data_IF_166860641866
#
_entry.id   IF_166860641866
#
_cell.length_a   1.000
_cell.length_b   1.000
_cell.length_c   1.000
_cell.angle_alpha   90.00
_cell.angle_beta   90.00
_cell.angle_gamma   90.00
#
_symmetry.space_group_name_H-M   'P 1'
#
loop_
_entity.id
_entity.type
_entity.pdbx_description
1 polymer ?
#
# COMPACT_ATOMS: atom_id res chain seq x y z
N UNK A 1 -12.77 -7.57 -6.98
CA UNK A 1 -11.80 -6.99 -7.34
C UNK A 1 -12.28 -5.35 -7.19
N UNK A 2 -11.12 -4.63 -7.14
CA UNK A 2 -11.44 -3.28 -7.33
C UNK A 2 -10.34 -2.84 -8.15
N UNK A 3 -10.45 -2.67 -9.61
CA UNK A 3 -9.81 -1.73 -10.64
C UNK A 3 -9.69 -0.48 -11.13
N UNK A 4 -8.79 0.31 -11.37
CA UNK A 4 -9.03 1.70 -11.70
C UNK A 4 -9.58 2.91 -10.71
N UNK A 5 -9.92 2.40 -9.78
CA UNK A 5 -10.82 3.47 -8.50
C UNK A 5 -9.82 4.84 -8.36
N UNK A 6 -10.99 5.47 -8.14
CA UNK A 6 -9.90 6.80 -7.07
C UNK A 6 -9.91 7.92 -8.30
N UNK A 7 -10.28 7.95 -9.24
CA UNK A 7 -10.12 9.40 -9.77
C UNK A 7 -9.84 10.49 -9.14
N UNK A 8 -8.99 11.13 -8.94
CA UNK A 8 -8.42 12.69 -7.97
C UNK A 8 -9.02 13.72 -9.03
N UNK A 9 -10.51 14.48 -7.56
CA UNK A 9 -10.73 15.12 -8.02
C UNK A 9 -9.65 16.56 -8.25
N UNK A 10 -8.66 16.86 -7.39
CA UNK A 10 -7.57 17.23 -7.66
C UNK A 10 -6.45 17.03 -6.55
N UNK A 11 -5.33 17.70 -6.31
CA UNK A 11 -4.45 17.51 -5.37
C UNK A 11 -5.21 17.33 -4.30
N UNK A 12 -4.16 16.11 -3.51
CA UNK A 12 -4.42 15.64 -2.29
C UNK A 12 -6.02 15.91 -1.96
N UNK A 13 -6.86 15.24 -2.68
CA UNK A 13 -8.06 14.58 -2.94
C UNK A 13 -8.20 13.85 -3.77
N UNK A 14 -7.42 12.84 -3.59
CA UNK A 14 -7.39 11.17 -4.01
C UNK A 14 -8.60 10.36 -3.11
N UNK A 15 -8.46 8.92 -4.01
CA UNK A 15 -9.78 8.01 -3.39
C UNK A 15 -8.88 6.86 -3.34
N UNK A 16 -9.08 6.41 -2.43
CA UNK A 16 -8.35 5.15 -2.33
C UNK A 16 -9.29 3.46 -3.50
N UNK A 17 -8.29 2.67 -3.19
CA UNK A 17 -8.82 1.36 -3.69
C UNK A 17 -10.19 1.27 -3.35
N UNK A 18 -9.95 0.74 -1.76
CA UNK A 18 -10.81 0.62 -0.40
C UNK A 18 -9.93 0.74 0.64
N UNK A 19 -11.33 1.54 1.37
CA UNK A 19 -11.30 2.61 2.42
C UNK A 19 -12.06 1.79 3.76
N UNK A 20 -11.20 1.25 4.85
CA UNK A 20 -12.14 0.68 6.27
C UNK A 20 -12.23 2.05 7.16
N UNK A 21 -13.43 2.62 7.21
CA UNK A 21 -13.87 3.41 8.49
C UNK A 21 -14.18 2.64 9.73
N UNK A 22 -12.91 2.98 10.45
CA UNK A 22 -13.50 2.09 12.00
C UNK A 22 -14.21 0.79 11.98
N UNK A 23 -13.78 0.02 11.09
CA UNK A 23 -14.42 -1.18 10.89
C UNK A 23 -14.36 -2.30 11.99
N UNK A 24 -14.78 -3.26 12.54
CA UNK A 24 -14.82 -3.66 13.84
C UNK A 24 -14.42 -5.24 13.46
N UNK A 25 -13.76 -5.72 14.47
CA UNK A 25 -13.25 -7.48 14.18
C UNK A 25 -14.46 -8.35 14.07
N UNK A 26 -15.53 -7.89 14.38
CA UNK A 26 -16.78 -9.08 13.24
C UNK A 26 -17.30 -9.20 12.34
N UNK A 27 -15.91 -8.49 11.14
CA UNK A 27 -16.31 -8.32 9.77
C UNK A 27 -15.44 -9.00 9.29
N UNK A 28 -15.81 -9.91 8.46
CA UNK A 28 -14.36 -10.89 7.36
C UNK A 28 -14.40 -10.17 6.58
N UNK A 29 -13.00 -9.81 6.39
CA UNK A 29 -12.26 -9.45 5.14
C UNK A 29 -11.17 -10.24 4.75
N UNK A 30 -11.38 -10.80 3.25
CA UNK A 30 -10.75 -11.68 2.55
C UNK A 30 -11.04 -11.72 1.53
N UNK A 31 -9.53 -11.99 0.91
CA UNK A 31 -9.24 -12.32 -0.90
C UNK A 31 -10.12 -11.36 -1.70
N UNK A 32 -9.74 -9.87 -1.24
CA UNK A 32 -9.29 -8.85 -2.15
C UNK A 32 -7.87 -8.46 -2.67
N UNK A 33 -8.30 -7.89 -4.00
CA UNK A 33 -7.54 -7.07 -5.00
C UNK A 33 -8.02 -5.95 -5.25
N UNK A 34 -7.38 -5.32 -4.86
CA UNK A 34 -7.09 -3.44 -5.39
C UNK A 34 -5.84 -3.30 -6.91
N UNK A 35 -6.25 -2.65 -8.32
CA UNK A 35 -5.34 -2.55 -9.01
C UNK A 35 -5.43 -1.15 -9.53
N UNK A 36 -4.29 -0.62 -9.77
CA UNK A 36 -4.34 0.50 -10.38
C UNK A 36 -4.91 1.74 -9.50
N UNK A 37 -5.73 1.33 -8.61
CA UNK A 37 -5.90 2.71 -7.29
C UNK A 37 -5.00 3.88 -7.72
N UNK A 38 -5.73 5.04 -7.82
CA UNK A 38 -5.34 6.52 -7.73
C UNK A 38 -4.87 6.97 -6.15
N UNK A 39 -4.52 6.06 -5.35
CA UNK A 39 -4.58 6.44 -4.00
C UNK A 39 -4.00 5.24 -3.81
N UNK A 40 -3.99 4.71 -2.17
CA UNK A 40 -3.41 3.82 -1.51
C UNK A 40 -4.63 2.68 -2.09
N UNK A 41 -4.14 1.36 -2.49
CA UNK A 41 -4.96 -0.03 -2.51
C UNK A 41 -5.63 -0.25 -1.39
N UNK A 42 -5.28 -0.22 -0.20
CA UNK A 42 -5.99 -0.20 1.36
C UNK A 42 -5.84 0.35 2.40
N UNK A 43 -6.45 1.15 2.97
CA UNK A 43 -6.63 2.20 4.13
C UNK A 43 -7.68 2.01 5.06
N UNK A 44 -6.86 1.77 6.41
CA UNK A 44 -7.63 1.92 7.82
C UNK A 44 -7.45 2.98 8.13
N UNK A 45 -8.45 3.51 8.41
CA UNK A 45 -9.00 4.45 9.42
C UNK A 45 -9.53 4.34 10.53
N UNK A 46 -8.70 3.72 11.63
CA UNK A 46 -9.27 3.05 13.20
C UNK A 46 -9.74 1.60 12.67
N UNK A 47 -10.38 1.10 14.15
CA UNK A 47 -11.02 0.26 13.85
C UNK A 47 -9.84 -1.15 14.39
N UNK A 48 -10.78 -2.49 14.20
CA UNK A 48 -10.34 -3.61 14.78
C UNK A 48 -10.20 -5.33 14.33
N UNK A 49 -10.89 -4.40 12.46
CA UNK A 49 -11.11 -5.40 11.22
C UNK A 49 -9.55 -6.43 11.65
N UNK A 50 -9.77 -7.45 10.96
CA UNK A 50 -8.55 -8.82 10.84
C UNK A 50 -8.82 -8.59 9.36
N UNK A 51 -7.84 -8.76 8.63
CA UNK A 51 -7.82 -8.99 6.77
C UNK A 51 -7.30 -10.37 6.33
N UNK A 52 -7.55 -10.80 6.12
CA UNK A 52 -6.36 -11.91 5.26
C UNK A 52 -6.57 -12.04 3.52
N UNK A 53 -5.10 -12.33 3.05
CA UNK A 53 -5.30 -12.90 1.46
C UNK A 53 -5.58 -11.13 0.77
N UNK A 54 -4.76 -10.11 0.81
CA UNK A 54 -5.51 -8.58 -0.05
C UNK A 54 -3.71 -8.88 -0.93
N UNK A 55 -4.32 -7.96 -1.93
CA UNK A 55 -3.35 -8.05 -2.83
C UNK A 55 -3.39 -6.48 -3.39
N UNK A 56 -2.36 -5.71 -3.23
CA UNK A 56 -2.04 -4.49 -3.79
C UNK A 56 -1.76 -4.86 -5.47
N UNK A 57 -1.97 -3.96 -6.43
CA UNK A 57 -1.32 -4.31 -7.87
C UNK A 57 -1.12 -2.62 -8.60
N UNK A 58 0.08 -2.06 -8.65
CA UNK A 58 0.27 -0.98 -9.15
C UNK A 58 -0.56 0.18 -8.92
N UNK A 59 -0.92 0.08 -7.76
CA UNK A 59 -1.42 1.56 -7.18
C UNK A 59 -0.55 2.86 -7.35
N UNK A 60 -1.41 3.63 -6.88
CA UNK A 60 -0.64 5.30 -7.13
C UNK A 60 0.34 5.79 -5.42
N UNK A 61 -0.71 5.24 -4.68
CA UNK A 61 0.17 5.76 -3.10
C UNK A 61 0.35 4.53 -2.71
N UNK A 62 0.21 4.18 -1.24
CA UNK A 62 0.42 2.98 -0.83
C UNK A 62 -0.20 1.75 -0.99
N UNK A 63 0.40 1.09 -0.89
CA UNK A 63 -0.05 -0.45 -1.52
C UNK A 63 -0.84 -0.75 0.56
N UNK A 64 -0.51 -0.33 1.49
CA UNK A 64 -1.41 -0.72 2.89
C UNK A 64 -1.00 0.60 3.73
N UNK A 65 -1.94 1.31 4.02
CA UNK A 65 -1.91 2.40 4.80
C UNK A 65 -2.65 2.17 6.08
N UNK A 66 -2.15 2.79 7.23
CA UNK A 66 -3.04 2.58 8.13
C UNK A 66 -3.17 4.03 9.11
N UNK A 67 -4.16 4.15 9.64
CA UNK A 67 -4.09 5.62 10.48
C UNK A 67 -5.31 5.59 11.67
N UNK A 68 -5.27 6.59 12.58
CA UNK A 68 -6.28 6.93 13.27
C UNK A 68 -6.62 5.78 14.51
N UNK A 69 -5.77 4.54 15.04
CA UNK A 69 -5.56 3.78 15.59
C UNK A 69 -6.23 2.85 15.39
N UNK A 70 -6.19 1.99 14.30
CA UNK A 70 -5.91 0.51 13.60
C UNK A 70 -5.22 -0.05 14.43
N UNK A 71 -5.77 -1.35 14.64
CA UNK A 71 -5.58 -2.17 15.54
C UNK A 71 -5.62 -3.85 15.24
N UNK A 72 -5.69 -4.03 14.18
CA UNK A 72 -6.36 -5.49 13.32
C UNK A 72 -5.05 -5.95 13.09
N UNK A 73 -5.00 -7.29 12.77
CA UNK A 73 -4.17 -7.97 12.31
C UNK A 73 -4.24 -8.88 10.44
N UNK A 74 -3.36 -7.69 9.44
CA UNK A 74 -3.66 -8.59 8.36
C UNK A 74 -2.51 -9.76 7.63
N UNK A 75 -3.05 -10.42 6.87
CA UNK A 75 -2.00 -11.73 6.78
C UNK A 75 -2.34 -12.39 5.29
N UNK A 76 -1.00 -12.53 4.91
CA UNK A 76 -0.85 -13.24 3.44
C UNK A 76 -1.65 -11.89 2.43
N UNK A 77 -0.42 -11.01 2.54
CA UNK A 77 0.01 -9.92 2.01
C UNK A 77 0.81 -9.70 0.29
N UNK A 78 0.16 -9.14 -0.67
CA UNK A 78 1.29 -9.28 -2.00
C UNK A 78 0.78 -7.43 -2.32
N UNK A 79 1.74 -7.43 -2.16
CA UNK A 79 2.33 -5.47 -2.69
C UNK A 79 3.21 -5.91 -4.06
N UNK A 80 3.11 -5.42 -5.22
CA UNK A 80 3.68 -5.27 -6.56
C UNK A 80 3.41 -3.86 -7.05
N UNK A 81 4.47 -3.17 -6.70
CA UNK A 81 4.40 -1.86 -7.83
C UNK A 81 4.92 -1.82 -9.13
N UNK A 82 4.61 -0.82 -9.56
CA UNK A 82 4.89 -0.45 -10.91
C UNK A 82 6.43 0.32 -10.51
N UNK A 83 7.23 0.45 -11.41
CA UNK A 83 8.52 1.36 -11.43
C UNK A 83 8.43 2.42 -11.26
N UNK A 84 7.40 3.00 -12.68
CA UNK A 84 7.39 4.53 -12.51
C UNK A 84 5.61 4.90 -12.78
N UNK A 85 4.93 4.60 -11.21
CA UNK A 85 3.87 4.94 -10.45
C UNK A 85 4.10 4.89 -9.14
N UNK A 86 4.02 6.46 -8.56
CA UNK A 86 4.04 6.83 -7.53
C UNK A 86 3.81 8.37 -7.14
N UNK A 87 3.24 8.34 -6.25
CA UNK A 87 2.36 9.58 -5.56
C UNK A 87 3.85 10.79 -5.74
N UNK A 88 3.31 12.24 -5.50
CA UNK A 88 4.53 13.03 -5.44
C UNK A 88 4.66 13.38 -3.62
N UNK A 89 4.05 12.47 -2.42
CA UNK A 89 4.41 12.76 -1.11
C UNK A 89 5.08 11.62 -0.94
N UNK A 90 5.77 10.47 -1.69
CA UNK A 90 6.01 9.31 -1.30
C UNK A 90 4.99 8.16 -1.61
N UNK A 91 5.59 7.05 -2.16
CA UNK A 91 4.73 5.82 -2.01
C UNK A 91 5.56 5.21 -1.01
N UNK A 92 4.81 4.08 -0.67
CA UNK A 92 5.82 3.09 0.52
C UNK A 92 5.20 1.72 0.01
N UNK A 93 5.39 0.75 0.69
CA UNK A 93 4.90 -0.53 0.98
C UNK A 93 3.67 -0.78 2.15
N UNK A 94 4.35 -0.41 2.83
CA UNK A 94 3.22 0.56 4.07
C UNK A 94 3.51 1.95 4.81
N UNK A 95 2.15 2.57 4.92
CA UNK A 95 2.51 3.70 5.36
C UNK A 95 1.70 3.24 6.97
N UNK A 96 2.05 4.09 8.31
CA UNK A 96 1.63 4.22 9.65
C UNK A 96 2.07 5.17 10.06
N UNK A 97 0.95 5.70 10.41
CA UNK A 97 0.68 7.18 10.88
C UNK A 97 -0.88 6.68 12.01
N UNK A 98 -0.90 7.84 12.87
CA UNK A 98 -1.84 8.46 13.69
C UNK A 98 -2.20 9.50 13.74
N UNK A 99 -3.15 9.79 13.35
CA UNK A 99 -4.01 11.15 13.02
C UNK A 99 -3.25 12.28 12.38
N UNK A 100 -1.96 12.42 11.49
CA UNK A 100 -1.60 13.21 10.54
C UNK A 100 -0.62 14.41 11.51
N UNK A 101 -0.70 13.83 12.83
CA UNK A 101 0.30 15.15 13.54
C UNK A 101 1.16 14.93 14.98
N UNK A 102 1.97 15.36 14.91
CA UNK A 102 2.86 15.55 15.44
C UNK A 102 2.73 14.97 17.31
N UNK A 103 0.98 15.50 17.46
CA UNK A 103 0.60 14.87 19.17
C UNK A 103 0.25 13.66 19.36
N UNK A 104 0.36 13.42 20.61
CA UNK A 104 -0.48 12.07 20.53
C UNK A 104 -1.50 12.15 20.61
N UNK A 105 -2.00 10.59 19.77
CA UNK A 105 -3.55 10.15 19.82
C UNK A 105 -3.98 9.08 20.24
N UNK A 106 -4.82 8.89 20.91
CA UNK A 106 -5.90 7.28 21.79
C UNK A 106 -6.94 7.27 20.40
N UNK A 107 -6.98 6.13 20.44
CA UNK A 107 -5.83 4.64 20.53
C UNK A 107 -4.60 4.78 19.49
N UNK A 108 -3.66 4.43 19.86
CA UNK A 108 -2.82 3.88 19.12
C UNK A 108 -2.80 3.13 18.12
N UNK A 109 -2.39 3.92 16.83
CA UNK A 109 -1.91 2.72 15.60
C UNK A 109 -1.07 1.89 15.84
N UNK A 110 -1.48 0.19 15.85
CA UNK A 110 -1.22 -0.84 16.49
C UNK A 110 -1.04 -1.97 16.10
N UNK A 111 -0.96 -2.04 14.64
CA UNK A 111 -1.71 -3.15 13.81
C UNK A 111 -0.45 -4.16 13.57
N UNK A 112 -0.66 -5.22 13.08
CA UNK A 112 -0.03 -6.63 13.21
C UNK A 112 -0.62 -6.85 11.75
N UNK A 113 1.38 -6.97 11.22
CA UNK A 113 1.48 -7.20 9.26
C UNK A 113 1.96 -9.00 9.82
N UNK A 114 1.32 -10.17 9.16
CA UNK A 114 2.33 -11.50 8.84
C UNK A 114 2.27 -11.79 7.57
N UNK A 115 2.92 -12.44 6.93
CA UNK A 115 3.50 -13.25 5.55
C UNK A 115 3.09 -12.34 4.76
N UNK A 116 4.04 -11.40 4.56
CA UNK A 116 4.05 -9.97 3.73
C UNK A 116 5.18 -10.57 2.28
N UNK A 117 4.44 -10.70 1.33
CA UNK A 117 5.61 -10.54 0.45
C UNK A 117 5.47 -9.02 -0.23
N UNK A 118 6.16 -8.19 -0.86
CA UNK A 118 6.26 -6.72 -1.30
C UNK A 118 7.69 -7.00 -2.55
N UNK A 119 6.92 -6.82 -3.81
CA UNK A 119 7.68 -6.30 -5.07
C UNK A 119 7.30 -5.15 -5.09
N UNK A 120 8.81 -4.00 -4.80
CA UNK A 120 9.18 -2.59 -4.60
C UNK A 120 9.82 -2.35 -6.24
N UNK A 121 9.43 -1.07 -6.40
CA UNK A 121 9.71 -0.58 -7.91
C UNK A 121 10.68 -0.99 -8.19
N UNK A 122 11.96 -1.50 -8.01
CA UNK A 122 12.98 -1.60 -8.25
C UNK A 122 13.61 -0.56 -9.51
N UNK A 123 13.50 0.86 -8.88
CA UNK A 123 13.81 1.62 -9.48
C UNK A 123 15.30 2.35 -8.52
N UNK A 124 16.28 2.50 -9.11
CA UNK A 124 17.27 3.55 -8.35
C UNK A 124 16.98 5.22 -8.21
N UNK A 125 16.01 5.17 -8.89
CA UNK A 125 15.62 6.45 -8.93
C UNK A 125 14.15 6.83 -8.06
N UNK A 126 14.31 7.50 -6.93
CA UNK A 126 13.28 7.37 -5.71
C UNK A 126 12.30 8.66 -6.70
N UNK A 127 12.96 9.81 -7.51
CA UNK A 127 12.13 10.97 -7.97
C UNK A 127 11.93 10.75 -9.12
N UNK A 128 11.03 10.45 -10.12
CA UNK A 128 10.64 10.54 -11.34
C UNK A 128 9.83 10.72 -12.25
N UNK A 129 9.45 10.99 -13.51
CA UNK A 129 8.15 11.15 -14.30
C UNK A 129 7.19 10.21 -14.30
N UNK A 130 5.95 9.82 -13.79
CA UNK A 130 5.22 8.95 -13.66
C UNK A 130 5.00 9.14 -15.34
N UNK A 131 4.55 7.45 -15.67
CA UNK A 131 4.43 7.05 -16.95
C UNK A 131 2.58 7.30 -17.23
N UNK A 132 2.31 8.08 -18.42
CA UNK A 132 0.92 8.58 -18.42
C UNK A 132 0.35 7.45 -18.87
N UNK A 133 0.62 5.97 -19.44
CA UNK A 133 -0.60 5.02 -19.98
C UNK A 133 -0.94 4.25 -18.37
N UNK A 134 -0.58 4.93 -17.33
CA UNK A 134 -0.85 3.80 -16.24
C UNK A 134 -1.46 4.82 -15.02
N UNK A 135 -1.99 6.55 -15.53
CA UNK A 135 -2.28 7.04 -14.74
C UNK A 135 -3.83 6.91 -14.96
N UNK A 136 -4.53 7.09 -14.18
CA UNK A 136 -6.05 7.02 -14.53
C UNK A 136 -6.50 6.16 -15.65
N UNK A 137 -6.44 4.71 -16.12
CA UNK A 137 -6.92 4.07 -17.26
C UNK A 137 -5.91 4.89 -18.23
N UNK A 138 -4.51 5.73 -18.22
CA UNK A 138 -4.44 6.54 -19.45
C UNK A 138 -4.96 7.75 -19.35
N UNK A 139 -6.20 8.35 -18.55
CA UNK A 139 -6.00 9.92 -18.28
C UNK A 139 -4.61 10.38 -17.86
N UNK A 140 -4.22 12.16 -17.49
CA UNK A 140 -3.63 12.61 -16.83
C UNK A 140 -4.27 12.89 -15.57
N UNK A 141 -3.84 13.45 -14.86
CA UNK A 141 -4.32 14.06 -13.05
C UNK A 141 -5.33 15.07 -13.49
N UNK A 142 -5.58 15.69 -12.73
CA UNK A 142 -6.13 17.13 -13.47
C UNK A 142 -5.43 18.22 -13.75
N UNK A 143 -5.40 19.00 -14.89
CA UNK A 143 -4.67 20.40 -15.73
C UNK A 143 -4.12 20.47 -13.95
N UNK A 144 -2.49 20.92 -13.84
CA UNK A 144 -1.69 21.38 -13.12
C UNK A 144 -0.88 20.15 -11.69
N UNK A 145 -1.68 19.07 -12.34
CA UNK A 145 -1.24 18.43 -11.10
C UNK A 145 0.07 18.08 -11.68
N UNK A 146 1.37 17.65 -10.81
CA UNK A 146 2.57 17.11 -10.86
C UNK A 146 2.72 15.21 -11.16
N UNK A 147 3.17 15.08 -12.50
CA UNK A 147 3.47 14.21 -12.92
C UNK A 147 4.71 13.39 -12.23
N UNK A 148 5.25 14.36 -11.53
CA UNK A 148 6.40 13.68 -10.81
C UNK A 148 6.06 12.41 -9.56
N UNK A 149 6.73 11.87 -9.52
CA UNK A 149 6.60 10.46 -8.46
C UNK A 149 7.57 10.47 -7.90
N UNK A 150 7.68 10.00 -6.50
CA UNK A 150 8.29 9.62 -5.24
C UNK A 150 8.09 8.39 -4.99
N UNK A 151 9.08 7.60 -4.71
CA UNK A 151 9.01 6.27 -3.63
C UNK A 151 9.93 6.63 -2.47
N UNK A 152 9.24 6.55 -1.49
CA UNK A 152 9.35 6.31 0.09
C UNK A 152 10.44 5.19 0.41
N UNK A 153 10.75 5.41 1.69
CA UNK A 153 11.05 3.76 2.43
C UNK A 153 9.93 2.54 2.14
N UNK A 154 10.11 1.61 2.05
CA UNK A 154 9.30 0.99 1.85
C UNK A 154 8.35 0.41 3.50
N UNK A 155 8.82 0.81 4.48
CA UNK A 155 8.16 1.18 5.70
C UNK A 155 8.20 2.39 6.47
N UNK A 156 6.73 2.88 6.03
CA UNK A 156 7.08 4.44 7.02
C UNK A 156 6.11 4.13 8.25
N UNK A 157 7.03 4.59 9.57
CA UNK A 157 6.61 4.48 10.86
C UNK A 157 6.08 5.79 11.59
N UNK A 158 5.00 6.89 11.71
CA UNK A 158 4.81 7.79 12.18
C UNK A 158 4.86 7.67 13.41
N UNK A 159 4.83 9.02 14.12
CA UNK A 159 4.75 8.93 15.34
C UNK A 159 3.38 8.26 15.95
N UNK A 160 3.42 7.97 17.20
CA UNK A 160 2.28 7.38 17.61
C UNK A 160 1.45 6.19 17.04
N UNK A 161 2.73 5.45 16.47
CA UNK A 161 2.65 3.87 16.30
C UNK A 161 3.27 3.13 17.06
N UNK A 162 2.56 1.71 16.75
CA UNK A 162 3.23 0.54 17.62
C UNK A 162 2.79 -0.95 16.78
N UNK A 163 3.27 -0.84 15.43
CA UNK A 163 3.24 -1.41 14.44
C UNK A 163 3.96 -2.77 14.91
N UNK A 164 3.58 -4.04 14.77
CA UNK A 164 4.17 -5.30 14.68
C UNK A 164 4.23 -5.63 13.00
N UNK A 165 5.60 -6.24 12.49
CA UNK A 165 5.95 -6.94 11.26
C UNK A 165 6.75 -8.43 11.80
N UNK A 166 5.43 -9.37 10.92
CA UNK A 166 6.33 -10.96 11.15
C UNK A 166 6.37 -11.43 9.66
N UNK A 167 7.42 -12.20 9.48
CA UNK A 167 7.63 -13.12 8.30
C UNK A 167 7.35 -12.20 6.48
N UNK A 168 7.98 -10.77 6.20
CA UNK A 168 7.83 -10.00 5.42
C UNK A 168 8.85 -10.28 4.70
N UNK A 169 8.93 -10.61 3.06
CA UNK A 169 9.98 -10.42 2.25
C UNK A 169 9.50 -9.08 1.54
N UNK A 170 10.15 -7.86 1.43
CA UNK A 170 10.33 -6.61 0.64
C UNK A 170 11.33 -6.46 -0.29
N UNK A 171 11.32 -5.95 -0.98
CA UNK A 171 12.26 -5.86 -2.10
C UNK A 171 12.07 -4.65 -2.98
N UNK A 172 13.28 -4.50 -3.24
CA UNK A 172 13.19 -3.42 -4.50
C UNK A 172 12.75 -1.92 -3.76
N UNK A 173 13.07 -1.31 -2.74
CA UNK A 173 12.57 -0.23 -2.59
C UNK A 173 14.06 0.90 -2.50
N UNK A 174 13.83 1.90 -2.41
CA UNK A 174 14.93 2.41 -2.16
C UNK A 174 15.48 3.04 -1.08
N UNK A 175 14.91 2.75 0.18
CA UNK A 175 14.97 2.85 1.11
C UNK A 175 14.16 1.58 1.97
N UNK A 176 14.66 0.92 3.10
CA UNK A 176 14.31 -0.08 3.68
C UNK A 176 13.21 0.37 4.47
N UNK A 177 13.45 1.49 5.47
CA UNK A 177 12.57 1.75 6.66
C UNK A 177 13.08 3.54 6.64
N UNK A 178 11.76 4.39 7.78
CA UNK A 178 11.49 5.41 8.16
C UNK A 178 10.86 5.39 9.23
N UNK A 179 11.62 5.60 10.38
CA UNK A 179 10.95 5.29 11.78
C UNK A 179 11.13 4.32 12.35
N UNK A 180 10.82 3.47 13.17
CA UNK A 180 10.87 2.25 13.86
C UNK A 180 9.12 1.71 14.43
N UNK A 181 9.22 0.41 13.95
CA UNK A 181 8.36 -0.83 13.98
C UNK A 181 8.47 -1.23 16.24
N UNK A 182 7.23 -1.12 16.46
CA UNK A 182 7.50 -1.68 17.46
C UNK A 182 7.85 -3.30 17.55
N UNK A 183 7.52 -3.97 16.64
CA UNK A 183 8.60 -5.45 16.41
C UNK A 183 8.78 -6.09 14.91
N UNK A 184 9.55 -6.37 14.55
CA UNK A 184 10.34 -6.72 12.97
C UNK A 184 10.96 -7.98 13.29
N UNK A 185 10.29 -9.11 13.60
CA UNK A 185 10.53 -10.53 13.46
C UNK A 185 10.70 -11.30 11.98
N UNK A 186 11.92 -11.28 11.99
CA UNK A 186 11.83 -12.14 10.52
C UNK A 186 11.24 -11.54 9.65
N UNK A 187 12.17 -10.05 9.13
CA UNK A 187 11.65 -9.03 8.33
C UNK A 187 13.25 -8.99 7.27
N UNK A 188 13.18 -9.48 5.84
CA UNK A 188 14.11 -9.53 4.84
C UNK A 188 14.03 -8.42 4.06
N UNK A 189 14.70 -7.32 3.94
CA UNK A 189 14.59 -6.70 2.46
C UNK A 189 15.95 -6.77 1.96
N UNK A 190 15.49 -6.75 0.28
CA UNK A 190 16.58 -7.14 -1.12
C UNK A 190 16.62 -6.47 -1.74
N UNK A 191 17.54 -6.38 -2.73
CA UNK A 191 16.79 -6.29 -4.71
C UNK A 191 15.64 -6.93 -4.83
N UNK A 192 14.82 -6.18 -5.81
CA UNK A 192 13.87 -6.97 -6.34
C UNK A 192 14.53 -7.67 -7.45
N UNK A 193 14.03 -9.14 -6.60
CA UNK A 193 13.54 -10.13 -7.18
C UNK A 193 12.67 -11.31 -7.41
N UNK A 194 11.38 -10.82 -8.78
CA UNK A 194 10.72 -11.61 -8.77
C UNK A 194 10.54 -13.08 -9.02
N UNK A 195 10.42 -13.54 -7.98
CA UNK A 195 10.95 -15.29 -8.43
C UNK A 195 9.25 -15.88 -8.11
N UNK A 196 8.66 -15.34 -8.27
CA UNK A 196 6.60 -15.83 -8.37
C UNK A 196 5.95 -15.39 -7.32
N UNK A 197 4.46 -15.27 -7.53
CA UNK A 197 3.28 -15.12 -6.63
C UNK A 197 3.19 -16.03 -5.52
N UNK A 198 3.24 -15.89 -4.38
CA UNK A 198 2.83 -16.65 -3.75
C UNK A 198 1.29 -17.84 -3.69
N UNK A 199 1.74 -18.82 -3.55
CA UNK A 199 0.72 -20.04 -4.00
C UNK A 199 -0.93 -19.64 -3.58
N UNK A 200 -1.12 -18.69 -2.47
CA UNK A 200 -2.38 -18.29 -2.59
C UNK A 200 -3.24 -17.77 -3.02
N UNK A 201 -2.77 -16.70 -4.51
CA UNK A 201 -2.66 -16.07 -5.59
C UNK A 201 -3.42 -16.61 -6.66
N UNK A 202 -3.35 -17.91 -6.23
CA UNK A 202 -3.64 -18.66 -7.48
C UNK A 202 -5.49 -18.83 -7.73
N UNK A 203 -5.87 -18.57 -9.24
CA UNK A 203 -7.12 -18.95 -9.68
C UNK A 203 -8.36 -18.10 -9.05
N UNK A 204 -7.74 -16.30 -8.21
CA UNK A 204 -8.86 -15.64 -7.71
C UNK A 204 -7.86 -14.24 -8.43
N UNK A 205 -6.26 -14.52 -8.35
CA UNK A 205 -5.90 -12.60 -8.72
C UNK A 205 -5.32 -12.64 -10.19
N UNK A 206 -5.59 -11.72 -10.50
CA UNK A 206 -5.25 -11.40 -11.89
C UNK A 206 -4.38 -10.11 -11.82
N UNK A 207 -3.23 -10.67 -12.45
CA UNK A 207 -2.08 -9.69 -13.19
C UNK A 207 -1.90 -8.82 -14.09
N UNK A 208 -3.19 -9.33 -14.82
CA UNK A 208 -2.86 -9.00 -16.64
C UNK A 208 -4.64 -8.32 -16.79
N UNK A 209 -4.76 -6.71 -16.14
CA UNK A 209 -6.09 -6.26 -16.55
C UNK A 209 -6.11 -5.96 -18.01
N UNK A 210 -5.91 -5.98 -18.49
CA UNK A 210 -5.60 -5.77 -19.94
C UNK A 210 -6.37 -7.23 -20.46
N UNK A 211 -6.15 -8.05 -20.41
CA UNK A 211 -7.07 -9.26 -20.43
C UNK A 211 -8.18 -9.70 -20.01
N UNK A 212 -8.57 -8.74 -19.27
CA UNK A 212 -10.13 -8.73 -18.26
C UNK A 212 -11.12 -8.63 -19.06
N UNK A 213 -12.01 -9.16 -19.66
CA UNK A 213 -13.07 -8.99 -20.19
C UNK A 213 -13.93 -8.20 -19.47
N UNK A 214 -14.26 -7.01 -19.54
CA UNK A 214 -15.71 -5.70 -19.24
C UNK A 214 -16.65 -6.38 -19.90
#
# INVERSE_FOLDING_TARGET
>A
RVEFAGYPFKKNQEINGITFGSVGNGTQIDHLQVSYANDDAFEWFGGTVHAEYLVAYHCWDDDFDIDNGYSGTCRHLLGIRHPRIADITGSHAFECSNNGTNTPATPTTAATFEDVTIYGPASGDASFVNHPDFINGGGLRPENESMLGLFGAALYMGNNTSVTFRNCRISGYPSDMEGTPASADNVVFSEREETGYPEWTQGWCNFNPQETEY
#
